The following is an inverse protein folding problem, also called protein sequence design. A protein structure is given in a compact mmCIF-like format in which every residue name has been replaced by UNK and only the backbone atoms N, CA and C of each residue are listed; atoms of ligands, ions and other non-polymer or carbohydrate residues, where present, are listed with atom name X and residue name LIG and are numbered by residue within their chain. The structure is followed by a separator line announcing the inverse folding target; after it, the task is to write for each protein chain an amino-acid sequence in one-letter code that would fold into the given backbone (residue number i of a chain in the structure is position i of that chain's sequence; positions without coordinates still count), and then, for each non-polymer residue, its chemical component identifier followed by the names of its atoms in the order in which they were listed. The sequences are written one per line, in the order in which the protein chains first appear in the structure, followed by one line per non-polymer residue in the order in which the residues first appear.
data_IF_324182424487
#
_entry.id   IF_324182424487
#
_cell.length_a   1.000
_cell.length_b   1.000
_cell.length_c   1.000
_cell.angle_alpha   90.00
_cell.angle_beta   90.00
_cell.angle_gamma   90.00
#
_symmetry.space_group_name_H-M   'P 1'
#
loop_
_entity.id
_entity.type
_entity.pdbx_description
1 polymer ?
#
# COMPACT_ATOMS: atom_id res chain seq x y z
N UNK A 1 2.52 3.93 19.05
CA UNK A 1 3.44 3.13 17.88
C UNK A 1 2.64 2.55 16.77
N UNK A 2 2.45 1.98 15.43
CA UNK A 2 1.72 1.63 14.91
C UNK A 2 0.92 0.06 15.09
N UNK A 3 0.13 0.07 15.84
CA UNK A 3 -0.60 -1.58 15.76
C UNK A 3 -0.61 -2.36 14.22
N UNK A 4 -1.08 -1.85 13.61
CA UNK A 4 -0.44 -2.79 12.23
C UNK A 4 1.02 -3.00 11.77
N UNK A 5 1.68 -2.42 11.93
CA UNK A 5 3.15 -2.66 12.05
C UNK A 5 3.55 -3.38 12.59
N UNK A 6 3.12 -3.60 13.97
CA UNK A 6 3.58 -4.57 14.95
C UNK A 6 2.88 -5.76 14.57
N UNK A 7 1.95 -6.34 14.44
CA UNK A 7 1.29 -6.93 12.56
C UNK A 7 1.99 -7.77 11.74
N UNK A 8 2.98 -6.77 11.34
CA UNK A 8 3.97 -6.56 9.90
C UNK A 8 4.96 -7.62 10.67
N UNK A 9 5.74 -7.22 11.72
CA UNK A 9 7.21 -7.30 12.08
C UNK A 9 7.02 -8.37 13.14
N UNK A 10 5.75 -9.05 13.23
CA UNK A 10 5.39 -10.05 14.93
C UNK A 10 6.47 -11.04 14.00
N UNK A 11 6.84 -11.67 15.14
CA UNK A 11 7.77 -12.97 14.37
C UNK A 11 6.91 -14.27 15.19
N UNK A 12 5.91 -13.93 16.44
CA UNK A 12 4.88 -15.20 16.60
C UNK A 12 3.56 -15.34 15.99
N UNK A 13 3.18 -16.28 15.26
CA UNK A 13 2.51 -16.59 14.20
C UNK A 13 1.15 -16.04 14.74
N UNK A 14 0.87 -16.29 15.89
CA UNK A 14 -0.53 -15.79 16.09
C UNK A 14 -1.02 -14.32 16.36
N UNK A 15 0.25 -13.37 16.71
CA UNK A 15 0.54 -11.86 15.90
C UNK A 15 0.30 -11.34 14.92
N UNK A 16 0.90 -11.97 14.25
CA UNK A 16 1.36 -11.78 12.71
C UNK A 16 0.39 -12.18 11.94
N UNK A 17 -0.35 -13.10 12.36
CA UNK A 17 -1.44 -14.22 11.33
C UNK A 17 -3.11 -12.86 11.22
N UNK A 18 -2.79 -11.98 12.67
CA UNK A 18 -4.01 -11.39 13.02
C UNK A 18 -4.89 -10.68 11.91
N UNK A 19 -6.23 -10.31 11.45
CA UNK A 19 -6.79 -10.00 10.94
C UNK A 19 -6.25 -8.69 10.91
N UNK A 20 -6.43 -7.97 9.57
CA UNK A 20 -6.31 -6.45 9.34
C UNK A 20 -7.74 -5.95 9.66
N UNK A 21 -8.35 -6.53 9.16
CA UNK A 21 -10.04 -6.16 9.13
C UNK A 21 -10.87 -5.88 10.81
N UNK A 22 -10.26 -6.82 11.71
CA UNK A 22 -10.51 -6.93 12.95
C UNK A 22 -9.79 -5.48 13.66
N UNK A 23 -9.04 -4.85 13.37
CA UNK A 23 -8.66 -3.57 13.69
C UNK A 23 -9.46 -2.41 13.13
N UNK A 24 -9.50 -2.70 11.79
CA UNK A 24 -9.85 -1.43 10.81
C UNK A 24 -11.42 -1.33 11.26
N UNK A 25 -12.33 -2.49 11.61
CA UNK A 25 -13.47 -2.10 12.09
C UNK A 25 -14.12 -1.21 13.12
N UNK A 26 -13.18 -1.14 14.22
CA UNK A 26 -13.41 -0.47 15.45
C UNK A 26 -12.51 1.00 15.03
N UNK A 27 -11.82 1.00 14.32
CA UNK A 27 -11.03 2.35 14.35
C UNK A 27 -11.51 3.52 14.10
N UNK A 28 -11.34 4.51 14.33
CA UNK A 28 -11.89 5.67 13.83
C UNK A 28 -11.58 6.49 12.54
N UNK A 29 -11.98 7.30 11.60
CA UNK A 29 -11.29 7.76 10.37
C UNK A 29 -10.04 8.45 10.43
N UNK A 30 -9.69 8.98 11.69
CA UNK A 30 -8.54 9.33 12.16
C UNK A 30 -7.22 8.45 12.89
N UNK A 31 -7.64 7.32 13.16
CA UNK A 31 -6.64 6.53 13.57
C UNK A 31 -6.42 5.68 12.40
N UNK A 32 -7.34 5.19 11.40
CA UNK A 32 -7.04 4.50 10.34
C UNK A 32 -6.18 5.44 9.36
N UNK A 33 -5.85 6.80 9.44
CA UNK A 33 -5.39 8.01 8.52
C UNK A 33 -3.86 7.75 9.31
N UNK A 34 -3.71 7.90 10.70
CA UNK A 34 -2.65 7.76 11.13
C UNK A 34 -1.80 6.65 10.82
N UNK A 35 -2.65 5.08 11.19
CA UNK A 35 -2.38 3.60 10.70
C UNK A 35 -1.61 4.05 9.15
N UNK A 36 -2.12 4.39 8.08
CA UNK A 36 -1.76 4.36 6.73
C UNK A 36 -0.67 5.40 6.83
N UNK A 37 -0.35 6.60 7.04
CA UNK A 37 0.93 7.34 7.48
C UNK A 37 2.20 6.63 8.00
N UNK A 38 1.88 5.79 8.54
CA UNK A 38 2.81 5.08 8.98
C UNK A 38 3.56 3.88 8.48
N UNK A 39 2.36 3.84 7.90
CA UNK A 39 2.88 1.95 7.02
C UNK A 39 3.03 2.60 5.83
N UNK A 40 2.88 3.66 5.49
CA UNK A 40 3.32 4.21 4.26
C UNK A 40 5.27 4.59 4.39
N UNK A 41 5.32 5.35 5.48
CA UNK A 41 7.18 5.75 5.50
C UNK A 41 7.62 4.15 6.15
N UNK A 42 6.77 3.15 6.70
CA UNK A 42 7.37 1.64 6.77
C UNK A 42 7.57 1.05 5.61
N UNK A 43 6.80 0.96 4.75
CA UNK A 43 7.32 0.30 3.66
C UNK A 43 8.33 0.94 2.94
N UNK A 44 8.88 2.39 2.65
CA UNK A 44 9.67 3.03 1.90
C UNK A 44 10.96 2.94 2.82
N UNK A 45 11.17 2.41 4.19
CA UNK A 45 12.75 2.25 4.83
C UNK A 45 12.71 0.74 4.85
N UNK A 46 11.71 -0.07 4.73
CA UNK A 46 11.80 -1.66 5.39
C UNK A 46 12.60 -2.00 3.62
N UNK A 47 13.54 -2.88 4.27
CA UNK A 47 14.89 -3.54 3.15
C UNK A 47 14.10 -5.23 3.38
N UNK A 48 13.30 -5.25 4.39
CA UNK A 48 12.45 -7.25 4.02
C UNK A 48 10.91 -6.71 2.94
N UNK A 49 11.21 -7.75 2.01
CA UNK A 49 10.25 -7.47 0.89
C UNK A 49 8.82 -7.80 1.30
N UNK A 50 9.22 -9.17 2.66
CA UNK A 50 7.68 -9.33 3.15
C UNK A 50 6.66 -8.63 3.40
N UNK A 51 7.74 -7.48 4.57
CA UNK A 51 7.33 -6.39 5.32
C UNK A 51 6.69 -5.49 4.59
N UNK A 52 7.45 -5.14 3.63
CA UNK A 52 6.63 -3.69 1.85
C UNK A 52 6.15 -4.11 1.77
N UNK A 53 5.46 -5.86 1.11
CA UNK A 53 4.86 -5.85 0.32
C UNK A 53 3.55 -6.41 1.28
N UNK A 54 3.43 -6.60 2.42
CA UNK A 54 2.18 -6.32 3.04
C UNK A 54 2.07 -5.62 3.86
N UNK A 55 2.76 -4.13 3.99
CA UNK A 55 2.07 -2.92 4.35
C UNK A 55 1.47 -2.36 3.20
N UNK A 56 2.05 -2.42 2.07
CA UNK A 56 1.52 -2.22 0.39
C UNK A 56 -0.15 -3.24 0.51
N UNK A 57 -0.16 -3.99 0.37
CA UNK A 57 -1.94 -4.66 0.79
C UNK A 57 -2.25 -4.59 1.15
N UNK A 58 -2.06 -4.03 2.87
CA UNK A 58 -2.78 -3.18 4.07
C UNK A 58 -3.53 -1.86 3.43
N UNK A 59 -2.02 -0.80 3.37
CA UNK A 59 -2.76 0.01 2.81
C UNK A 59 -3.73 0.15 1.67
N UNK A 60 -3.71 -0.64 0.56
CA UNK A 60 -4.58 -1.43 -0.35
C UNK A 60 -6.02 -1.28 0.20
N UNK A 61 -5.68 -2.21 1.08
CA UNK A 61 -7.19 -2.70 1.41
C UNK A 61 -7.99 -1.92 2.44
N UNK A 62 -6.93 -0.88 3.16
CA UNK A 62 -7.81 0.01 4.51
C UNK A 62 -8.24 1.33 3.22
N UNK A 63 -7.53 1.61 2.26
CA UNK A 63 -8.63 2.88 1.32
C UNK A 63 -9.61 2.05 0.67
N UNK A 64 -9.38 0.74 0.20
CA UNK A 64 -10.29 0.38 -0.60
C UNK A 64 -11.84 0.04 0.03
N UNK A 65 -11.72 0.11 1.35
CA UNK A 65 -12.77 -1.35 1.75
C UNK A 65 -12.84 -0.85 3.20
N UNK A 66 -12.06 -0.25 4.17
CA UNK A 66 -12.33 0.49 5.17
C UNK A 66 -12.41 2.10 5.29
N UNK A 67 -11.59 2.76 4.63
CA UNK A 67 -12.14 4.21 5.00
C UNK A 67 -13.18 4.92 4.21
N UNK A 68 -13.90 4.08 3.05
CA UNK A 68 -15.35 4.42 2.33
C UNK A 68 -16.12 4.67 3.65
N UNK A 69 -16.08 3.48 4.27
CA UNK A 69 -17.12 3.43 5.50
C UNK A 69 -17.42 3.94 5.98
N UNK A 70 -16.28 4.91 6.62
CA UNK A 70 -15.94 5.98 7.54
C UNK A 70 -16.91 7.06 7.50
N UNK A 71 -17.50 7.72 8.82
CA UNK A 71 -17.77 8.47 8.96
C UNK A 71 -16.63 9.87 8.93
N UNK A 72 -17.29 11.01 8.16
CA UNK A 72 -16.22 12.17 7.77
C UNK A 72 -15.34 12.31 6.74
N UNK A 73 -15.56 10.99 6.06
CA UNK A 73 -15.06 10.98 4.55
C UNK A 73 -16.22 11.70 3.60
N UNK A 74 -15.42 12.72 2.93
CA UNK A 74 -15.83 13.59 1.75
C UNK A 74 -16.51 12.59 0.38
N UNK A 75 -17.79 12.79 0.26
CA UNK A 75 -18.41 12.04 -1.12
C UNK A 75 -17.53 12.22 -2.21
N UNK A 76 -17.15 11.51 -3.13
CA UNK A 76 -16.25 11.58 -4.11
C UNK A 76 -15.29 12.93 -4.62
N UNK A 77 -15.46 14.34 -5.42
CA UNK A 77 -14.05 14.66 -5.30
C UNK A 77 -13.44 14.35 -6.42
N UNK A 78 -12.05 15.03 -6.57
CA UNK A 78 -11.28 14.82 -7.87
C UNK A 78 -10.13 13.68 -7.65
N UNK A 79 -9.63 13.61 -8.88
CA UNK A 79 -8.74 12.70 -8.46
C UNK A 79 -7.32 13.75 -9.15
N UNK A 80 -6.41 14.10 -8.68
CA UNK A 80 -5.64 15.27 -9.52
C UNK A 80 -4.61 14.11 -10.44
N UNK A 81 -4.96 14.98 -11.33
CA UNK A 81 -4.43 14.92 -12.90
C UNK A 81 -2.85 13.60 -13.26
N UNK A 82 -2.03 15.08 -12.72
CA UNK A 82 -0.80 14.58 -12.77
C UNK A 82 -0.66 13.19 -11.89
N UNK A 83 -1.24 12.95 -10.90
CA UNK A 83 -0.98 11.50 -9.91
C UNK A 83 -1.63 10.59 -11.26
N UNK A 84 -2.98 10.76 -11.46
CA UNK A 84 -3.19 9.63 -12.69
C UNK A 84 -2.41 9.61 -13.93
N UNK A 85 -1.94 10.64 -14.25
CA UNK A 85 -0.91 10.35 -15.69
C UNK A 85 0.19 9.56 -14.88
N UNK A 86 0.86 9.77 -13.75
CA UNK A 86 1.85 9.30 -13.32
C UNK A 86 1.09 7.85 -13.11
N UNK A 87 -0.11 7.36 -12.36
CA UNK A 87 -0.20 5.85 -12.61
C UNK A 87 -0.43 5.07 -13.83
N UNK A 88 -0.49 5.86 -14.62
CA UNK A 88 -0.63 4.98 -16.01
C UNK A 88 0.69 4.90 -16.49
N UNK A 89 1.19 5.53 -16.64
CA UNK A 89 2.97 5.34 -16.73
C UNK A 89 3.86 4.89 -16.19
N UNK A 90 2.95 3.78 -14.77
CA UNK A 90 3.95 3.16 -14.17
C UNK A 90 4.46 3.66 -13.02
N UNK A 91 4.88 5.03 -12.92
CA UNK A 91 5.53 6.14 -11.93
C UNK A 91 4.64 5.92 -10.42
N UNK A 92 4.73 4.72 -9.78
CA UNK A 92 3.05 4.34 -9.33
C UNK A 92 3.67 5.12 -7.48
N UNK A 93 4.98 5.36 -7.19
CA UNK A 93 5.43 6.12 -6.29
C UNK A 93 5.17 7.60 -6.20
N UNK A 94 5.74 7.83 -7.25
CA UNK A 94 5.33 9.71 -7.39
C UNK A 94 3.83 10.02 -7.73
N UNK A 95 2.72 9.01 -8.04
CA UNK A 95 1.30 8.71 -8.00
C UNK A 95 0.69 9.07 -6.83
N UNK A 96 1.67 8.02 -6.17
CA UNK A 96 1.17 7.68 -4.15
C UNK A 96 1.53 9.37 -3.72
N UNK A 97 2.52 10.29 -3.70
CA UNK A 97 2.73 11.09 -3.35
C UNK A 97 1.79 12.18 -4.14
N UNK A 98 1.57 12.69 -4.94
CA UNK A 98 0.97 13.56 -5.54
C UNK A 98 -0.78 13.65 -4.41
N UNK A 99 -1.71 11.86 -4.42
CA UNK A 99 -3.09 11.74 -3.90
C UNK A 99 -2.50 11.93 -2.34
N UNK A 100 -1.56 11.68 -1.85
CA UNK A 100 -1.06 11.58 -0.51
C UNK A 100 -1.47 13.74 0.49
N UNK A 101 -0.84 14.06 -1.05
CA UNK A 101 -0.72 15.59 -1.14
C UNK A 101 -2.60 16.41 -1.20
N UNK A 102 -3.10 15.65 -1.90
CA UNK A 102 -4.43 16.14 -2.48
C UNK A 102 -5.90 16.06 -0.83
N UNK A 103 -6.40 16.58 -0.97
CA UNK A 103 -7.78 16.68 0.37
C UNK A 103 -7.74 14.90 -0.07
N UNK A 104 -8.26 14.39 1.58
CA UNK A 104 -8.72 12.84 1.30
C UNK A 104 -10.27 13.12 1.04
N UNK A 105 -10.94 12.75 -0.17
CA UNK A 105 -12.52 12.53 -0.47
C UNK A 105 -12.24 10.67 -1.04
N UNK A 106 -13.46 9.99 -1.04
CA UNK A 106 -13.74 8.59 -2.01
C UNK A 106 -12.66 8.59 -2.98
N UNK A 107 -12.38 9.65 -3.90
CA UNK A 107 -12.11 9.82 -5.43
C UNK A 107 -10.00 9.65 -4.99
N UNK A 108 -9.85 10.00 -4.44
CA UNK A 108 -8.31 9.94 -3.61
C UNK A 108 -8.31 8.72 -2.91
N UNK A 109 -8.58 8.19 -2.13
CA UNK A 109 -9.05 7.01 -1.82
C UNK A 109 -8.78 5.96 -2.62
N UNK A 110 -9.63 5.73 -3.48
CA UNK A 110 -9.82 4.99 -4.20
C UNK A 110 -8.11 4.78 -5.23
N UNK A 111 -8.34 6.23 -5.58
CA UNK A 111 -6.86 6.34 -6.42
C UNK A 111 -5.37 5.92 -5.31
N UNK A 112 -5.43 6.08 -4.57
CA UNK A 112 -4.47 5.84 -3.63
C UNK A 112 -4.37 4.16 -3.44
N UNK A 113 -5.56 3.50 -3.24
CA UNK A 113 -6.08 2.14 -3.01
C UNK A 113 -5.32 1.95 -4.76
N UNK A 114 -5.43 1.64 -5.39
CA UNK A 114 -5.25 1.58 -7.13
C UNK A 114 -3.74 1.42 -7.13
N UNK A 115 -3.21 2.52 -6.76
CA UNK A 115 -1.39 2.88 -6.77
C UNK A 115 -0.94 2.07 -5.64
N UNK A 116 -1.28 2.02 -4.52
CA UNK A 116 -0.46 0.56 -3.49
C UNK A 116 -0.49 -0.48 -3.76
N UNK A 117 -1.84 -1.18 -4.50
CA UNK A 117 -2.35 -2.39 -5.12
C UNK A 117 -1.32 -2.57 -7.03
N UNK A 118 -1.28 -1.69 -7.43
CA UNK A 118 -0.15 -2.09 -8.64
C UNK A 118 1.38 -1.77 -7.92
N UNK A 119 1.78 -1.05 -7.14
CA UNK A 119 3.00 -0.82 -6.58
C UNK A 119 3.44 -2.34 -6.01
N UNK A 120 2.50 -2.64 -4.76
CA UNK A 120 2.74 -3.71 -4.59
C UNK A 120 3.32 -5.23 -5.36
N UNK A 121 1.97 -5.42 -6.72
CA UNK A 121 2.41 -6.02 -7.67
C UNK A 121 3.93 -6.24 -8.24
N UNK A 122 4.01 -4.73 -8.39
CA UNK A 122 5.33 -4.31 -9.24
C UNK A 122 6.42 -4.89 -8.43
N UNK A 123 6.34 -4.77 -7.34
CA UNK A 123 7.22 -4.83 -5.98
C UNK A 123 7.60 -6.58 -6.38
N UNK A 124 6.73 -7.60 -6.31
CA UNK A 124 6.17 -8.58 -6.46
C UNK A 124 7.40 -9.42 -7.82
N UNK A 125 6.66 -8.72 -8.67
CA UNK A 125 7.23 -9.01 -10.52
C UNK A 125 8.39 -8.44 -10.55
N UNK A 126 9.03 -7.33 -9.94
CA UNK A 126 10.30 -7.54 -9.51
C UNK A 126 11.78 -8.29 -8.69
N UNK A 127 10.40 -8.60 -7.63
CA UNK A 127 11.65 -10.08 -6.85
C UNK A 127 11.53 -10.87 -7.74
N UNK A 128 10.55 -11.77 -8.67
CA UNK A 128 10.18 -12.38 -9.57
C UNK A 128 11.49 -12.75 -10.49
N UNK A 129 11.57 -11.40 -11.17
CA UNK A 129 12.53 -11.11 -11.89
C UNK A 129 14.02 -10.96 -11.50
N UNK A 130 14.65 -10.69 -10.69
CA UNK A 130 15.63 -10.91 -9.98
C UNK A 130 15.97 -12.23 -9.41
N UNK A 131 15.12 -13.28 -8.78
CA UNK A 131 15.13 -14.62 -8.79
C UNK A 131 14.93 -15.83 -9.60
N UNK A 132 14.71 -15.07 -11.31
CA UNK A 132 14.86 -15.81 -12.48
C UNK A 132 16.32 -15.74 -13.03
N UNK A 133 16.78 -14.37 -13.07
CA UNK A 133 18.15 -13.68 -13.70
C UNK A 133 18.92 -14.09 -12.62
N UNK A 134 18.97 -14.20 -11.48
CA UNK A 134 20.23 -15.44 -10.58
C UNK A 134 20.67 -16.77 -11.19
N UNK A 135 19.53 -17.49 -11.78
CA UNK A 135 20.04 -18.73 -12.12
C UNK A 135 20.81 -18.80 -13.50
N UNK A 136 21.70 -19.52 -13.38
CA UNK A 136 23.02 -18.97 -14.54
C UNK A 136 22.04 -19.90 -15.98
N UNK A 137 21.30 -20.84 -16.01
CA UNK A 137 20.40 -20.99 -17.26
C UNK A 137 19.23 -20.35 -17.70
N UNK A 138 19.18 -19.46 -16.86
CA UNK A 138 18.05 -18.46 -17.51
C UNK A 138 18.48 -17.00 -17.72
N UNK A 139 20.01 -16.84 -18.15
CA UNK A 139 20.55 -15.62 -18.38
C UNK A 139 20.80 -15.58 -19.84
N UNK A 140 20.40 -16.24 -20.83
CA UNK A 140 19.23 -16.21 -22.26
C UNK A 140 18.12 -15.33 -22.23
N UNK A 141 17.19 -15.28 -21.44
CA UNK A 141 15.86 -14.47 -21.74
C UNK A 141 15.96 -13.13 -21.53
N UNK A 142 17.06 -12.97 -21.07
CA UNK A 142 17.36 -11.24 -20.36
C UNK A 142 18.78 -10.56 -20.85
N UNK A 143 18.59 -10.79 -22.31
CA UNK A 143 19.73 -10.16 -23.36
C UNK A 143 19.07 -8.85 -23.76
#
# INVERSE_FOLDING_TARGET
MSQLIQIITAQEPDVRNRSLDAFCRSATLDELLAECAALDRFRRQSDNLYERVRALFFLYAIYRFHIPLKAGLAPGGLVPFDGYDNLLKRRFEEAIDLFLAAPLSDATASALAEAYRRLGFQTLANQVRRSVRSVRGNQWMFR
#
